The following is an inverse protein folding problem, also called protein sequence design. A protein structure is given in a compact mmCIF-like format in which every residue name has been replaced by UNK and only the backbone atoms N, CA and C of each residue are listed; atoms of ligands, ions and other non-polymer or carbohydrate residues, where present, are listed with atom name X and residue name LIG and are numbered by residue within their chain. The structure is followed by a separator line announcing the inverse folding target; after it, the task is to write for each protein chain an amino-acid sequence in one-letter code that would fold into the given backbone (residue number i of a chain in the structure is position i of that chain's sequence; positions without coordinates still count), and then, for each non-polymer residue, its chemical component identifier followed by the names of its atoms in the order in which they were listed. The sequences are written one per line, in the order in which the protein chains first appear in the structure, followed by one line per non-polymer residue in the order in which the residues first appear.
data_IF_316588026857
#
_entry.id   IF_316588026857
#
_cell.length_a   1.000
_cell.length_b   1.000
_cell.length_c   1.000
_cell.angle_alpha   90.00
_cell.angle_beta   90.00
_cell.angle_gamma   90.00
#
_symmetry.space_group_name_H-M   'P 1'
#
loop_
_entity.id
_entity.type
_entity.pdbx_description
1 polymer ?
#
# COMPACT_ATOMS: atom_id res chain seq x y z
N UNK A 1 -50.09 33.91 12.15
CA UNK A 1 -49.38 32.40 12.55
C UNK A 1 -48.73 32.16 10.88
N UNK A 2 -47.91 32.95 10.78
CA UNK A 2 -47.11 32.50 9.09
C UNK A 2 -46.65 30.98 9.20
N UNK A 3 -47.20 30.67 7.96
CA UNK A 3 -46.53 28.79 7.85
C UNK A 3 -45.29 28.44 7.90
N UNK A 4 -45.14 27.50 8.24
CA UNK A 4 -43.15 27.47 8.37
C UNK A 4 -43.80 26.30 6.89
N UNK A 5 -42.80 27.08 5.93
CA UNK A 5 -42.70 25.75 4.57
C UNK A 5 -41.73 25.10 5.36
N UNK A 6 -42.48 23.91 5.41
CA UNK A 6 -41.10 22.97 5.46
C UNK A 6 -40.47 22.74 3.95
N UNK A 7 -39.48 22.96 3.92
CA UNK A 7 -38.96 22.71 2.24
C UNK A 7 -38.01 21.38 2.73
N UNK A 8 -38.53 20.21 1.68
CA UNK A 8 -37.96 18.89 1.80
C UNK A 8 -36.91 18.72 1.27
N UNK A 9 -35.59 18.10 1.67
CA UNK A 9 -34.42 18.25 1.35
C UNK A 9 -34.38 16.72 0.49
N UNK A 10 -33.35 16.73 -0.28
CA UNK A 10 -32.95 16.27 -1.13
C UNK A 10 -31.46 15.75 -1.31
N UNK A 11 -31.36 14.91 -0.98
CA UNK A 11 -30.14 13.88 -1.20
C UNK A 11 -29.38 13.33 -1.41
N UNK A 12 -28.41 13.76 -2.18
CA UNK A 12 -27.56 12.48 -3.02
C UNK A 12 -26.26 12.18 -2.07
N UNK A 13 -26.93 10.72 -1.48
CA UNK A 13 -25.76 10.22 -0.36
C UNK A 13 -25.36 8.55 -1.17
N UNK A 14 -23.75 8.88 -1.17
CA UNK A 14 -22.92 8.33 -1.35
C UNK A 14 -22.31 7.12 -0.14
N UNK A 15 -22.59 6.35 -0.39
CA UNK A 15 -21.78 4.96 0.61
C UNK A 15 -20.83 4.57 0.13
N UNK A 16 -20.42 4.63 -0.75
CA UNK A 16 -19.37 3.72 -1.44
C UNK A 16 -18.87 4.55 -2.35
N UNK A 17 -18.15 3.99 -3.76
CA UNK A 17 -17.59 4.52 -5.24
C UNK A 17 -18.81 4.02 -5.96
N UNK A 18 -19.41 2.96 -5.72
CA UNK A 18 -20.28 2.62 -6.64
C UNK A 18 -22.13 2.62 -6.28
N UNK A 19 -21.96 3.06 -4.33
CA UNK A 19 -23.36 2.98 -4.28
C UNK A 19 -24.24 4.46 -3.78
N UNK A 20 -24.64 5.00 -5.04
CA UNK A 20 -25.16 6.09 -5.23
C UNK A 20 -26.58 6.30 -4.64
N UNK A 21 -27.33 6.95 -3.61
CA UNK A 21 -28.78 6.52 -3.32
C UNK A 21 -29.05 8.08 -3.14
N UNK A 22 -30.69 8.06 -3.31
CA UNK A 22 -30.94 9.01 -3.69
C UNK A 22 -32.06 9.73 -2.69
N UNK A 23 -32.09 10.12 -1.33
CA UNK A 23 -32.84 9.97 -0.16
C UNK A 23 -33.62 11.72 -0.39
N UNK A 24 -35.19 11.46 0.37
CA UNK A 24 -35.83 13.00 0.27
C UNK A 24 -36.18 12.89 1.71
N UNK A 25 -35.41 14.06 2.40
CA UNK A 25 -36.33 14.40 4.11
C UNK A 25 -37.70 15.19 3.84
N UNK A 26 -38.65 14.96 4.48
CA UNK A 26 -39.82 15.66 4.79
C UNK A 26 -39.77 16.55 5.49
N UNK A 27 -38.99 16.80 6.67
CA UNK A 27 -38.58 17.81 7.56
C UNK A 27 -37.35 17.98 7.42
N UNK A 28 -36.19 19.07 7.66
CA UNK A 28 -35.26 19.38 8.13
C UNK A 28 -34.39 18.92 9.75
N UNK A 29 -33.59 17.77 9.63
CA UNK A 29 -32.83 17.50 10.50
C UNK A 29 -32.47 18.63 12.19
N UNK A 30 -33.00 17.88 12.92
CA UNK A 30 -32.61 19.23 14.24
C UNK A 30 -30.84 19.33 14.35
N UNK A 31 -30.17 18.35 13.88
CA UNK A 31 -28.64 18.22 13.96
C UNK A 31 -28.01 17.70 13.45
N UNK A 32 -26.51 17.17 13.06
CA UNK A 32 -26.00 16.52 12.07
C UNK A 32 -26.11 15.17 13.26
N UNK A 33 -25.65 14.76 13.96
CA UNK A 33 -26.47 13.37 14.69
C UNK A 33 -27.98 12.73 14.22
N UNK A 34 -29.03 13.80 14.74
CA UNK A 34 -30.04 13.30 13.96
C UNK A 34 -29.91 12.58 12.39
N UNK A 35 -29.35 13.76 11.79
CA UNK A 35 -29.50 13.47 10.30
C UNK A 35 -28.61 12.02 10.13
N UNK A 36 -27.48 12.01 10.56
CA UNK A 36 -26.50 10.08 10.80
C UNK A 36 -27.69 9.10 11.39
N UNK A 37 -28.49 9.45 12.40
CA UNK A 37 -29.58 8.68 12.74
C UNK A 37 -30.80 8.01 11.61
N UNK A 38 -31.43 9.05 10.97
CA UNK A 38 -31.92 9.12 10.37
C UNK A 38 -31.59 8.45 8.52
N UNK A 39 -30.56 8.75 8.60
CA UNK A 39 -29.67 7.79 7.32
C UNK A 39 -29.12 6.85 7.69
N UNK A 40 -28.56 6.37 8.78
CA UNK A 40 -28.59 4.59 8.65
C UNK A 40 -29.79 3.69 8.99
N UNK A 41 -30.98 4.54 9.46
CA UNK A 41 -32.43 3.47 9.37
C UNK A 41 -32.52 3.69 8.23
N UNK A 42 -32.27 4.53 7.08
CA UNK A 42 -32.96 4.42 5.59
C UNK A 42 -32.27 3.76 4.80
N UNK A 43 -30.89 3.80 5.03
CA UNK A 43 -29.74 2.89 4.01
C UNK A 43 -29.37 2.10 4.99
N UNK A 44 -29.80 1.24 6.17
CA UNK A 44 -29.64 -0.07 6.80
C UNK A 44 -27.61 -0.09 7.20
N UNK A 45 -27.77 0.70 8.24
CA UNK A 45 -26.31 0.68 7.68
C UNK A 45 -25.52 0.39 9.29
N UNK A 46 -24.93 -0.89 9.56
CA UNK A 46 -24.26 -1.22 10.98
C UNK A 46 -23.41 -0.58 11.19
N UNK A 47 -22.63 0.36 10.90
CA UNK A 47 -21.56 1.60 11.56
C UNK A 47 -21.66 2.53 11.52
N UNK A 48 -20.72 3.20 12.17
CA UNK A 48 -20.66 4.96 12.87
C UNK A 48 -19.72 5.20 11.78
N UNK A 49 -20.73 6.44 10.90
CA UNK A 49 -19.88 7.11 9.82
C UNK A 49 -20.01 8.99 10.04
N UNK A 50 -19.03 9.42 9.85
CA UNK A 50 -19.04 10.82 9.12
C UNK A 50 -19.84 11.19 8.06
N UNK A 51 -19.54 12.61 8.10
CA UNK A 51 -20.40 13.01 6.54
C UNK A 51 -19.43 14.27 6.15
N UNK A 52 -19.90 13.89 4.63
CA UNK A 52 -19.14 15.27 4.10
C UNK A 52 -20.07 15.30 3.45
N UNK A 53 -20.24 16.83 2.44
CA UNK A 53 -21.17 17.69 1.65
C UNK A 53 -19.91 18.31 0.94
N UNK A 54 -20.64 18.01 -0.27
CA UNK A 54 -19.84 18.82 -1.72
C UNK A 54 -20.79 20.39 -1.42
N UNK A 55 -19.45 21.19 -1.31
CA UNK A 55 -19.79 22.44 -1.09
C UNK A 55 -20.18 23.48 -2.57
N UNK A 56 -21.12 23.98 -2.30
CA UNK A 56 -21.13 24.24 -4.00
C UNK A 56 -19.90 25.81 -4.38
N UNK A 57 -19.13 26.39 -3.56
CA UNK A 57 -18.86 27.37 -3.65
C UNK A 57 -17.16 27.29 -3.79
N UNK A 58 -16.68 25.71 -3.95
CA UNK A 58 -15.45 25.42 -3.53
C UNK A 58 -15.42 24.55 -4.71
N UNK A 59 -16.00 24.52 -6.29
CA UNK A 59 -15.85 23.50 -7.33
C UNK A 59 -15.94 22.21 -6.90
N UNK A 60 -17.19 21.99 -5.98
CA UNK A 60 -17.68 20.71 -5.14
C UNK A 60 -16.40 19.56 -4.67
N UNK A 61 -15.54 20.39 -3.90
CA UNK A 61 -14.78 19.75 -2.80
C UNK A 61 -15.73 19.28 -2.00
N UNK A 62 -15.71 18.06 -1.40
CA UNK A 62 -16.03 17.01 -0.42
C UNK A 62 -15.14 17.65 1.08
N UNK A 63 -16.47 18.60 2.15
CA UNK A 63 -16.02 18.98 3.40
C UNK A 63 -16.96 18.48 4.18
N UNK A 64 -16.55 18.25 5.52
CA UNK A 64 -17.09 17.49 6.96
C UNK A 64 -17.76 18.16 7.24
N UNK A 65 -19.82 17.88 7.10
CA UNK A 65 -20.45 18.72 7.76
C UNK A 65 -20.53 18.68 9.37
N UNK A 66 -20.09 19.86 10.05
CA UNK A 66 -20.14 20.14 11.48
C UNK A 66 -21.76 20.83 11.79
N UNK A 67 -22.05 21.68 10.98
CA UNK A 67 -23.46 22.37 11.35
C UNK A 67 -24.36 22.36 10.49
N UNK A 68 -25.63 21.29 10.81
CA UNK A 68 -26.61 21.44 9.77
C UNK A 68 -27.22 22.51 8.83
N UNK A 69 -27.35 23.41 9.90
CA UNK A 69 -27.77 24.74 8.86
C UNK A 69 -26.80 25.03 7.50
N UNK A 70 -25.59 24.64 7.38
CA UNK A 70 -24.36 24.47 6.19
C UNK A 70 -25.05 24.00 4.89
N UNK A 71 -26.31 22.98 5.79
CA UNK A 71 -26.28 22.09 4.17
C UNK A 71 -27.58 22.71 3.12
N UNK A 72 -27.44 22.60 2.09
CA UNK A 72 -28.79 23.23 1.39
C UNK A 72 -28.95 22.23 1.05
N UNK A 73 -30.55 22.83 0.24
CA UNK A 73 -32.12 21.54 0.17
C UNK A 73 -31.88 20.73 -0.89
N UNK A 74 -30.51 21.36 -1.43
CA UNK A 74 -29.82 19.99 -2.52
C UNK A 74 -28.55 19.95 -2.34
N UNK A 75 -28.24 18.93 -1.46
CA UNK A 75 -26.79 18.14 -1.30
C UNK A 75 -26.58 17.01 -1.82
N UNK A 76 -24.97 16.73 -1.81
CA UNK A 76 -24.29 15.59 -2.46
C UNK A 76 -23.65 15.24 -0.74
N UNK A 77 -24.00 14.30 -0.29
CA UNK A 77 -23.63 13.76 0.66
C UNK A 77 -22.74 12.59 0.70
N UNK A 78 -21.35 12.73 1.15
CA UNK A 78 -20.67 11.06 0.93
C UNK A 78 -20.49 10.96 2.63
N UNK A 79 -20.43 9.65 2.37
CA UNK A 79 -20.77 8.74 4.10
C UNK A 79 -19.45 7.73 4.25
N UNK A 80 -18.55 8.53 5.14
CA UNK A 80 -16.87 7.67 5.06
C UNK A 80 -17.18 6.87 6.57
N UNK A 81 -16.32 5.97 6.80
CA UNK A 81 -16.32 5.22 8.63
C UNK A 81 -15.60 6.14 9.56
N UNK A 82 -15.95 6.50 10.25
CA UNK A 82 -15.41 7.74 11.17
C UNK A 82 -14.28 6.54 11.55
N UNK A 83 -13.37 7.07 11.24
CA UNK A 83 -11.93 6.77 11.86
C UNK A 83 -11.92 7.36 13.38
N UNK A 84 -11.34 7.02 14.29
CA UNK A 84 -11.60 7.83 15.97
C UNK A 84 -10.51 9.14 15.80
N UNK A 85 -10.66 10.00 15.54
CA UNK A 85 -9.49 11.05 15.19
C UNK A 85 -9.55 11.43 16.91
N UNK A 86 -8.10 11.68 16.86
CA UNK A 86 -7.36 12.22 17.75
C UNK A 86 -6.99 13.46 17.39
N UNK A 87 -7.85 14.54 17.69
CA UNK A 87 -7.36 15.75 16.94
C UNK A 87 -6.26 16.81 17.80
N UNK A 88 -5.48 17.03 16.90
CA UNK A 88 -5.69 18.32 15.93
C UNK A 88 -4.58 19.01 15.38
N UNK A 89 -4.65 19.81 14.20
CA UNK A 89 -4.02 20.70 13.57
C UNK A 89 -2.80 20.82 12.57
N UNK A 90 -2.58 20.66 11.50
CA UNK A 90 -1.88 21.47 10.73
C UNK A 90 -0.12 20.88 10.38
N UNK A 91 0.09 20.14 9.26
CA UNK A 91 -0.25 20.54 8.09
C UNK A 91 0.63 19.51 6.62
N UNK A 92 0.15 19.36 5.99
CA UNK A 92 0.84 18.60 4.68
C UNK A 92 0.82 17.03 4.97
N UNK A 93 0.20 16.29 4.49
CA UNK A 93 0.25 15.07 3.75
C UNK A 93 1.66 14.21 4.28
N UNK A 94 1.13 13.20 5.21
CA UNK A 94 1.81 12.30 5.88
C UNK A 94 0.71 11.23 6.60
N UNK A 95 -0.28 10.77 5.89
CA UNK A 95 -0.91 9.52 6.55
C UNK A 95 -1.73 8.80 5.44
N UNK A 96 -0.56 8.07 4.63
CA UNK A 96 -0.92 6.32 4.39
C UNK A 96 0.19 5.99 4.99
N UNK A 97 -0.01 5.07 6.63
CA UNK A 97 0.93 4.26 7.07
C UNK A 97 0.67 4.36 8.40
N UNK A 98 -0.71 3.83 8.74
CA UNK A 98 -0.96 3.72 10.24
C UNK A 98 -1.68 2.80 10.60
N UNK A 99 -2.17 1.61 9.77
CA UNK A 99 -3.16 0.67 9.76
C UNK A 99 -2.36 -0.63 10.19
N UNK A 100 -1.03 -1.03 10.75
CA UNK A 100 -0.43 -2.04 10.50
C UNK A 100 -0.08 -2.31 12.07
N UNK A 101 -0.70 -1.30 13.36
CA UNK A 101 -0.71 -1.64 14.55
C UNK A 101 -1.81 -2.29 15.49
N UNK A 102 -2.40 -3.19 14.82
CA UNK A 102 -3.38 -3.70 15.30
C UNK A 102 -2.97 -4.79 16.19
N UNK A 103 -3.71 -4.85 17.42
CA UNK A 103 -3.18 -5.88 18.33
C UNK A 103 -3.76 -7.70 17.87
N UNK A 104 -4.30 -7.45 16.90
CA UNK A 104 -4.65 -8.80 16.51
C UNK A 104 -3.29 -9.30 15.54
N UNK A 105 -3.02 -8.55 14.76
CA UNK A 105 -1.67 -9.06 13.71
C UNK A 105 -0.52 -9.13 14.74
N UNK A 106 0.06 -8.81 15.68
CA UNK A 106 1.20 -9.00 16.79
C UNK A 106 0.81 -10.13 17.10
N UNK A 107 -0.44 -10.92 17.73
CA UNK A 107 -0.89 -12.03 17.93
C UNK A 107 -0.65 -12.94 17.23
N UNK A 108 -0.84 -13.09 16.04
CA UNK A 108 -0.61 -13.53 14.73
C UNK A 108 0.59 -13.82 15.04
N UNK A 109 1.58 -13.01 14.91
CA UNK A 109 2.83 -13.05 14.53
C UNK A 109 3.61 -13.73 16.40
N UNK A 110 3.46 -13.76 17.08
CA UNK A 110 4.04 -13.62 18.30
C UNK A 110 2.81 -14.48 19.82
N UNK A 111 2.29 -15.27 19.47
CA UNK A 111 1.33 -15.57 20.95
C UNK A 111 1.71 -15.40 22.20
N UNK A 112 1.42 -14.20 22.85
CA UNK A 112 1.68 -13.75 24.19
C UNK A 112 2.49 -12.92 24.40
N UNK A 113 2.91 -12.05 23.17
CA UNK A 113 4.09 -11.24 23.26
C UNK A 113 3.22 -9.76 22.72
N UNK A 114 3.36 -8.39 24.17
CA UNK A 114 3.12 -7.36 23.47
C UNK A 114 3.98 -5.93 23.02
N UNK A 115 3.85 -5.11 22.74
CA UNK A 115 4.61 -4.09 22.40
C UNK A 115 5.76 -3.61 23.40
N UNK A 116 5.42 -3.61 24.95
CA UNK A 116 6.08 -3.51 25.69
C UNK A 116 7.10 -4.32 25.85
N UNK A 117 6.95 -5.30 25.79
CA UNK A 117 8.11 -6.89 25.86
C UNK A 117 9.32 -6.55 24.98
N UNK A 118 8.63 -6.26 23.61
CA UNK A 118 9.92 -5.91 22.89
C UNK A 118 10.64 -5.18 22.99
N UNK A 119 10.52 -3.80 23.27
CA UNK A 119 10.82 -2.68 23.75
C UNK A 119 12.04 -2.98 24.36
N UNK A 120 11.74 -3.98 25.90
CA UNK A 120 12.46 -4.62 26.44
C UNK A 120 13.60 -5.49 26.07
N UNK A 121 13.20 -6.02 25.32
CA UNK A 121 14.15 -7.15 24.58
C UNK A 121 15.37 -6.37 23.22
N UNK A 122 14.49 -5.43 22.55
CA UNK A 122 15.27 -4.41 22.34
C UNK A 122 16.79 -3.66 23.17
N UNK A 123 16.40 -3.05 23.86
CA UNK A 123 16.93 -2.65 25.01
C UNK A 123 18.40 -3.00 25.62
N UNK A 124 17.63 -4.62 26.03
CA UNK A 124 18.71 -5.83 26.44
C UNK A 124 19.63 -6.01 25.44
N UNK A 125 19.71 -6.16 24.08
CA UNK A 125 20.11 -6.52 22.99
C UNK A 125 21.39 -5.30 22.86
N UNK A 126 20.67 -3.99 23.32
CA UNK A 126 21.40 -2.93 23.08
C UNK A 126 22.63 -3.08 24.39
N UNK A 127 21.55 -3.37 25.25
CA UNK A 127 22.63 -3.70 26.77
C UNK A 127 23.59 -4.49 26.89
N UNK A 128 23.39 -5.74 25.86
CA UNK A 128 24.32 -6.63 25.97
C UNK A 128 25.81 -6.48 24.90
N UNK A 129 24.94 -5.75 23.84
CA UNK A 129 26.47 -5.26 22.78
C UNK A 129 27.37 -4.11 23.29
N UNK A 130 27.09 -3.76 24.12
CA UNK A 130 28.18 -2.43 24.93
C UNK A 130 28.91 -2.95 26.05
N UNK A 131 28.51 -4.67 26.43
CA UNK A 131 29.47 -5.54 27.56
C UNK A 131 30.33 -5.18 26.74
N UNK A 132 32.00 -5.59 27.70
CA UNK A 132 33.70 -5.77 27.21
C UNK A 132 33.52 -7.23 26.67
N UNK A 133 32.55 -7.89 27.62
CA UNK A 133 32.51 -9.60 27.23
C UNK A 133 31.46 -9.40 27.02
N UNK A 134 31.12 -9.32 25.99
CA UNK A 134 29.84 -10.23 24.52
C UNK A 134 29.39 -11.39 24.58
N UNK A 135 28.46 -11.68 25.04
CA UNK A 135 27.77 -13.15 25.00
C UNK A 135 27.17 -13.51 23.53
N UNK A 136 28.22 -14.01 22.91
CA UNK A 136 27.43 -13.90 21.25
C UNK A 136 26.46 -14.72 21.13
N UNK A 137 26.51 -16.10 21.90
CA UNK A 137 25.49 -16.78 21.57
C UNK A 137 24.10 -16.15 21.88
N UNK A 138 24.09 -15.33 23.06
CA UNK A 138 22.82 -14.83 23.57
C UNK A 138 22.44 -13.60 22.85
N UNK A 139 23.21 -12.77 22.39
CA UNK A 139 23.18 -12.16 21.15
C UNK A 139 22.57 -12.83 19.65
N UNK A 140 23.01 -13.30 19.49
CA UNK A 140 22.53 -14.32 18.18
C UNK A 140 21.27 -14.88 18.83
N UNK A 141 21.05 -15.36 19.61
CA UNK A 141 19.51 -15.79 20.27
C UNK A 141 18.52 -15.04 20.10
N UNK A 142 19.01 -13.42 21.00
CA UNK A 142 18.22 -12.57 20.71
C UNK A 142 18.17 -11.36 19.40
N UNK A 143 19.06 -11.54 18.94
CA UNK A 143 19.03 -10.91 17.32
C UNK A 143 17.93 -12.28 16.48
N UNK A 144 18.01 -13.56 16.78
CA UNK A 144 16.97 -14.16 16.24
C UNK A 144 15.61 -14.23 16.91
N UNK A 145 15.65 -13.32 17.98
CA UNK A 145 14.19 -13.22 18.58
C UNK A 145 13.68 -12.43 17.90
N UNK A 146 14.15 -10.85 17.91
CA UNK A 146 13.72 -9.67 17.58
C UNK A 146 13.80 -9.44 16.05
N UNK A 147 14.50 -10.39 15.48
CA UNK A 147 14.14 -10.64 14.15
C UNK A 147 12.79 -9.75 13.72
N UNK A 148 11.54 -10.47 13.84
CA UNK A 148 10.48 -9.79 13.66
C UNK A 148 10.39 -8.40 13.87
N UNK A 149 10.67 -8.10 14.76
CA UNK A 149 10.85 -6.66 15.13
C UNK A 149 11.41 -5.64 14.24
N UNK A 150 12.35 -6.01 13.94
CA UNK A 150 13.63 -5.18 12.92
C UNK A 150 12.54 -5.02 11.54
N UNK A 151 11.59 -5.85 11.18
CA UNK A 151 11.06 -5.91 10.05
C UNK A 151 9.47 -5.78 10.16
N UNK A 152 9.27 -4.68 11.20
CA UNK A 152 7.95 -3.44 11.05
C UNK A 152 8.08 -3.13 9.70
N UNK A 153 6.96 -2.76 9.29
CA UNK A 153 6.93 -2.02 8.20
C UNK A 153 7.40 -0.57 8.29
N UNK A 154 6.63 0.08 9.42
CA UNK A 154 6.79 1.07 9.91
C UNK A 154 8.40 2.07 10.42
N UNK A 155 9.20 1.16 11.19
CA UNK A 155 10.88 0.51 11.45
C UNK A 155 11.69 0.87 9.94
N UNK A 156 11.29 -0.41 9.02
CA UNK A 156 12.03 -0.63 7.95
C UNK A 156 11.95 0.98 7.28
N UNK A 157 10.60 1.73 7.13
CA UNK A 157 10.83 2.76 6.35
C UNK A 157 11.74 4.03 7.33
N UNK A 158 11.36 4.52 8.36
CA UNK A 158 11.97 5.15 9.31
C UNK A 158 13.55 5.27 9.00
N UNK A 159 14.37 3.71 9.02
CA UNK A 159 15.34 3.32 9.06
C UNK A 159 15.82 3.68 7.89
N UNK A 160 14.90 3.51 6.17
CA UNK A 160 15.39 3.94 5.05
C UNK A 160 15.24 5.27 4.82
N UNK A 161 14.57 6.03 5.77
CA UNK A 161 14.92 7.53 6.15
C UNK A 161 15.89 8.36 6.71
N UNK A 162 16.05 7.46 7.59
CA UNK A 162 17.28 7.46 8.49
C UNK A 162 18.78 7.49 7.19
N UNK A 163 19.08 6.70 7.18
CA UNK A 163 20.14 6.07 5.92
C UNK A 163 19.92 7.63 4.63
N UNK A 164 19.18 7.97 4.15
CA UNK A 164 18.74 8.22 2.31
C UNK A 164 18.58 10.00 3.00
N UNK A 165 18.21 9.81 4.15
CA UNK A 165 17.28 11.68 4.11
C UNK A 165 15.65 11.08 2.97
N UNK A 166 15.39 10.35 2.78
CA UNK A 166 14.28 10.64 1.74
C UNK A 166 13.48 9.69 2.30
N UNK A 167 11.75 9.89 2.03
CA UNK A 167 10.76 9.86 2.67
C UNK A 167 10.17 8.38 1.22
N UNK A 168 10.24 7.55 1.53
CA UNK A 168 10.40 6.68 0.86
C UNK A 168 9.09 6.57 -0.10
N UNK A 169 7.69 6.28 1.06
CA UNK A 169 6.92 6.18 -0.43
C UNK A 169 6.28 7.26 -0.97
N UNK A 170 6.57 8.14 -0.59
CA UNK A 170 6.25 9.58 -1.51
C UNK A 170 7.04 9.55 -2.40
N UNK A 171 8.60 10.01 -2.56
CA UNK A 171 9.47 9.77 -3.36
C UNK A 171 9.12 8.64 -4.43
N UNK A 172 8.86 7.44 -4.18
CA UNK A 172 8.85 6.27 -4.86
C UNK A 172 7.43 6.51 -5.92
N UNK A 173 6.22 6.91 -4.91
CA UNK A 173 5.23 6.79 -5.82
C UNK A 173 4.95 8.17 -6.81
N UNK A 174 5.79 9.28 -6.25
CA UNK A 174 5.50 10.81 -7.23
C UNK A 174 6.38 10.48 -8.33
N UNK A 175 7.53 9.22 -7.87
CA UNK A 175 8.33 9.21 -9.10
C UNK A 175 8.01 8.11 -10.66
N UNK A 176 7.06 7.29 -9.35
CA UNK A 176 6.28 5.95 -10.55
C UNK A 176 5.52 6.59 -11.55
N UNK A 177 4.67 7.12 -10.71
CA UNK A 177 3.62 7.84 -11.62
C UNK A 177 4.39 9.08 -12.50
N UNK A 178 5.33 9.95 -12.33
CA UNK A 178 5.69 10.26 -13.70
C UNK A 178 6.21 10.05 -14.68
N UNK A 179 6.67 8.69 -14.35
CA UNK A 179 7.61 7.65 -15.25
C UNK A 179 6.27 6.96 -16.11
N UNK A 180 5.38 6.54 -15.60
CA UNK A 180 4.38 5.60 -15.83
C UNK A 180 3.81 6.14 -17.61
N UNK A 181 3.93 7.44 -17.68
CA UNK A 181 3.10 7.14 -19.24
C UNK A 181 4.08 7.40 -20.28
N UNK A 182 5.23 7.52 -19.92
CA UNK A 182 6.47 7.71 -20.52
C UNK A 182 7.41 6.22 -21.02
N UNK A 183 7.04 5.24 -19.56
CA UNK A 183 7.30 4.24 -20.15
C UNK A 183 6.91 3.04 -20.62
N UNK A 184 5.34 3.23 -20.56
CA UNK A 184 3.95 2.39 -21.23
C UNK A 184 4.31 3.00 -22.49
N UNK A 185 4.13 4.14 -23.04
CA UNK A 185 4.24 4.49 -24.48
C UNK A 185 5.69 4.07 -24.97
N UNK A 186 6.90 3.80 -23.90
CA UNK A 186 8.21 2.95 -24.63
C UNK A 186 8.01 1.44 -24.91
N UNK A 187 7.32 0.40 -23.76
CA UNK A 187 6.91 -0.64 -24.12
C UNK A 187 6.05 -0.76 -25.06
N UNK A 188 5.24 -0.04 -25.57
CA UNK A 188 4.35 -0.19 -26.84
C UNK A 188 4.73 -0.16 -28.17
N UNK A 189 5.91 0.57 -28.02
CA UNK A 189 6.67 0.89 -29.28
C UNK A 189 7.87 -0.08 -29.59
N UNK A 190 8.21 -0.69 -28.35
CA UNK A 190 9.02 -1.94 -28.30
C UNK A 190 8.46 -3.22 -28.67
N UNK A 191 7.24 -3.18 -28.47
CA UNK A 191 6.29 -4.69 -28.44
C UNK A 191 6.32 -4.71 -30.09
N UNK A 192 5.32 -3.12 -30.96
CA UNK A 192 5.62 -3.34 -31.68
C UNK A 192 6.64 -4.02 -32.50
N UNK A 193 7.71 -4.44 -32.35
CA UNK A 193 9.15 -4.66 -33.18
C UNK A 193 8.73 -6.06 -33.27
N UNK A 194 9.84 -7.01 -33.90
CA UNK A 194 10.16 -8.58 -34.05
C UNK A 194 11.36 -9.01 -32.81
N UNK A 195 10.80 -10.00 -32.32
CA UNK A 195 11.92 -10.92 -30.86
C UNK A 195 11.55 -10.93 -30.09
N UNK A 196 12.51 -11.99 -29.66
CA UNK A 196 11.91 -12.08 -27.93
C UNK A 196 11.30 -11.45 -26.52
N UNK A 197 12.16 -10.07 -26.90
CA UNK A 197 11.76 -9.07 -25.57
C UNK A 197 10.59 -8.32 -26.04
N UNK A 198 10.10 -8.34 -27.48
CA UNK A 198 9.37 -7.59 -28.18
C UNK A 198 8.04 -8.50 -27.77
N UNK A 199 8.01 -10.16 -27.94
CA UNK A 199 6.91 -10.52 -27.85
C UNK A 199 6.86 -10.43 -26.34
N UNK A 200 7.35 -10.44 -25.90
CA UNK A 200 7.83 -10.68 -23.79
C UNK A 200 6.93 -9.56 -23.75
N UNK A 201 7.12 -8.23 -23.95
CA UNK A 201 6.37 -6.86 -23.59
C UNK A 201 4.75 -7.07 -24.31
N UNK A 202 4.94 -7.25 -25.08
CA UNK A 202 3.30 -7.84 -26.17
C UNK A 202 2.90 -8.47 -25.48
N UNK A 203 2.79 -9.81 -24.87
CA UNK A 203 2.64 -10.64 -23.74
C UNK A 203 1.85 -9.91 -22.52
N UNK A 204 2.83 -9.07 -21.69
CA UNK A 204 2.43 -8.29 -20.80
C UNK A 204 1.55 -7.29 -20.98
N UNK A 205 1.84 -6.56 -22.02
CA UNK A 205 0.90 -5.41 -22.40
C UNK A 205 -0.54 -5.78 -23.05
N UNK A 206 -0.63 -7.59 -23.78
CA UNK A 206 -1.72 -7.65 -23.87
C UNK A 206 -2.59 -8.46 -22.44
N UNK A 207 -2.08 -8.85 -21.72
CA UNK A 207 -2.91 -8.91 -20.08
C UNK A 207 -3.48 -8.04 -19.75
N UNK A 208 -2.28 -6.86 -19.85
CA UNK A 208 -2.94 -5.46 -19.02
C UNK A 208 -4.30 -4.64 -19.94
N UNK A 209 -3.87 -4.74 -21.25
CA UNK A 209 -5.19 -4.49 -22.01
C UNK A 209 -6.73 -5.18 -21.92
N UNK A 210 -6.25 -6.37 -21.36
CA UNK A 210 -7.97 -7.18 -21.17
C UNK A 210 -8.23 -6.81 -19.53
N UNK A 211 -7.25 -6.05 -18.83
CA UNK A 211 -8.17 -5.59 -17.58
C UNK A 211 -9.34 -4.66 -17.47
N UNK A 212 -10.51 -4.76 -16.79
CA UNK A 212 -11.56 -4.54 -16.91
C UNK A 212 -11.19 -3.27 -16.72
N UNK A 213 -10.43 -2.64 -15.46
CA UNK A 213 -10.33 -1.30 -14.91
C UNK A 213 -8.87 -1.25 -15.42
N UNK A 214 -8.87 0.25 -15.93
CA UNK A 214 -7.38 0.63 -16.15
C UNK A 214 -6.54 2.03 -15.31
N UNK A 215 -6.82 1.65 -13.91
CA UNK A 215 -6.44 2.04 -12.97
C UNK A 215 -4.90 2.53 -12.77
N UNK A 216 -4.54 3.60 -11.91
CA UNK A 216 -3.22 3.78 -11.20
C UNK A 216 -2.21 2.61 -11.07
N UNK A 217 -3.29 1.69 -10.32
CA UNK A 217 -2.38 0.72 -9.84
C UNK A 217 -2.32 -0.90 -10.63
N UNK A 218 -2.89 -0.66 -11.77
CA UNK A 218 -2.58 -1.90 -12.96
C UNK A 218 -1.47 -1.18 -13.69
N UNK A 219 -1.62 0.29 -13.73
CA UNK A 219 -0.05 0.98 -15.09
C UNK A 219 1.23 0.29 -13.98
N UNK A 220 1.59 0.90 -12.73
CA UNK A 220 1.98 0.45 -12.03
C UNK A 220 2.71 -0.48 -11.80
N UNK A 221 1.72 -1.55 -12.06
CA UNK A 221 2.14 -3.27 -11.76
C UNK A 221 2.42 -3.62 -13.20
N UNK A 222 1.88 -2.95 -14.60
CA UNK A 222 2.99 -3.21 -15.90
C UNK A 222 4.09 -2.69 -15.93
N UNK A 223 4.51 -1.49 -15.19
CA UNK A 223 5.37 -1.08 -15.20
C UNK A 223 6.65 -1.51 -14.98
N UNK A 224 6.57 -2.20 -13.50
CA UNK A 224 7.46 -2.37 -12.88
C UNK A 224 7.80 -4.14 -13.00
N UNK A 225 6.87 -4.84 -13.81
CA UNK A 225 7.21 -6.03 -14.51
C UNK A 225 7.97 -5.83 -16.08
N UNK A 226 7.50 -5.01 -16.30
CA UNK A 226 7.98 -4.94 -18.04
C UNK A 226 8.92 -4.31 -18.11
N UNK A 227 9.47 -3.57 -17.14
CA UNK A 227 10.94 -2.35 -16.84
C UNK A 227 12.32 -3.70 -17.02
N UNK A 228 12.41 -4.74 -16.31
CA UNK A 228 13.13 -5.59 -16.48
C UNK A 228 13.33 -5.99 -17.70
N UNK A 229 12.28 -6.74 -18.40
CA UNK A 229 12.09 -7.26 -20.03
C UNK A 229 12.66 -6.18 -20.74
N UNK A 230 12.12 -4.87 -20.86
CA UNK A 230 12.89 -3.94 -21.26
C UNK A 230 14.51 -3.94 -21.64
N UNK A 231 15.13 -4.40 -20.46
CA UNK A 231 16.10 -4.25 -20.29
C UNK A 231 17.09 -5.34 -20.80
N UNK A 232 16.26 -6.36 -20.86
CA UNK A 232 17.14 -7.93 -21.20
C UNK A 232 17.22 -8.78 -20.18
N UNK A 233 16.70 -8.22 -18.78
CA UNK A 233 17.12 -8.99 -17.27
C UNK A 233 16.41 -10.23 -17.45
N UNK A 234 16.95 -11.32 -16.27
CA UNK A 234 16.46 -12.38 -16.12
C UNK A 234 15.64 -12.52 -14.76
N UNK A 235 14.05 -12.75 -14.73
CA UNK A 235 13.21 -12.03 -14.21
C UNK A 235 13.10 -13.38 -12.82
N UNK A 236 13.46 -14.64 -13.50
CA UNK A 236 13.19 -15.84 -12.87
C UNK A 236 13.17 -15.83 -10.84
N UNK A 237 14.51 -15.75 -10.58
CA UNK A 237 15.25 -15.54 -9.50
C UNK A 237 14.86 -14.38 -8.82
N UNK A 238 13.61 -13.75 -9.34
CA UNK A 238 13.03 -12.52 -8.16
C UNK A 238 11.88 -12.40 -8.28
N UNK A 239 10.99 -12.13 -9.45
CA UNK A 239 9.20 -12.97 -9.39
C UNK A 239 8.82 -14.22 -8.97
N UNK A 240 8.77 -14.20 -8.25
CA UNK A 240 8.30 -15.88 -7.80
C UNK A 240 7.06 -15.70 -8.31
N UNK A 241 6.43 -17.06 -8.36
CA UNK A 241 4.89 -16.96 -8.64
C UNK A 241 4.37 -18.36 -7.87
N UNK A 242 3.53 -18.61 -6.76
CA UNK A 242 3.10 -19.85 -6.62
C UNK A 242 1.29 -20.05 -6.25
N UNK A 243 1.03 -21.09 -6.86
CA UNK A 243 -0.54 -21.31 -6.67
C UNK A 243 -0.85 -21.42 -5.30
N UNK A 244 -2.33 -21.28 -5.05
CA UNK A 244 -2.60 -21.24 -3.54
C UNK A 244 -2.58 -22.92 -3.57
N UNK A 245 -3.27 -23.70 -4.77
CA UNK A 245 -3.45 -25.33 -4.78
C UNK A 245 -2.08 -25.53 -4.44
N UNK A 246 -1.31 -25.28 -4.24
CA UNK A 246 0.48 -26.09 -4.35
C UNK A 246 0.30 -26.45 -2.74
N UNK A 247 0.18 -27.73 -2.68
CA UNK A 247 0.59 -28.55 -1.43
C UNK A 247 1.81 -27.97 -0.69
N UNK A 248 2.84 -27.47 -1.08
CA UNK A 248 3.96 -27.33 -0.87
C UNK A 248 4.54 -26.46 -0.60
N UNK A 249 5.33 -25.96 0.35
CA UNK A 249 6.62 -24.52 1.05
C UNK A 249 6.53 -24.13 -0.93
N UNK A 250 6.33 -22.59 -1.02
CA UNK A 250 6.90 -22.16 -2.33
C UNK A 250 8.36 -22.65 -2.17
N UNK A 251 8.47 -22.60 -3.45
CA UNK A 251 10.37 -22.88 -4.01
C UNK A 251 10.90 -21.06 -4.37
N UNK A 252 11.47 -20.85 -2.80
CA UNK A 252 11.66 -19.64 -3.11
C UNK A 252 12.66 -19.31 -3.23
N UNK A 253 13.62 -20.48 -3.73
CA UNK A 253 15.15 -20.35 -4.34
C UNK A 253 15.97 -19.92 -3.05
N UNK A 254 17.20 -19.74 -3.48
CA UNK A 254 18.15 -19.07 -2.85
C UNK A 254 18.63 -17.64 -3.61
N UNK A 255 17.19 -16.94 -3.82
CA UNK A 255 17.81 -15.79 -3.96
C UNK A 255 17.63 -14.65 -2.51
N UNK A 256 18.57 -13.81 -2.59
CA UNK A 256 18.86 -13.12 -1.33
C UNK A 256 17.46 -12.12 -0.88
N UNK A 257 17.20 -11.46 -2.14
CA UNK A 257 15.79 -10.79 -1.75
C UNK A 257 14.73 -11.22 -3.11
N UNK A 258 13.59 -11.43 -3.04
CA UNK A 258 12.72 -11.78 -4.09
C UNK A 258 11.41 -11.26 -3.97
N UNK A 259 10.25 -11.38 -4.41
CA UNK A 259 8.93 -10.90 -4.10
C UNK A 259 8.22 -12.42 -4.97
N UNK A 260 7.15 -12.86 -4.00
CA UNK A 260 6.23 -13.48 -4.02
C UNK A 260 5.13 -13.52 -3.91
N UNK A 261 4.40 -13.92 -5.32
CA UNK A 261 3.11 -13.65 -5.88
C UNK A 261 2.14 -14.91 -5.65
N UNK A 262 1.25 -15.00 -4.83
CA UNK A 262 0.73 -15.92 -4.13
C UNK A 262 -0.84 -16.11 -5.56
N UNK A 263 -1.51 -17.09 -6.23
CA UNK A 263 -2.35 -16.41 -7.27
C UNK A 263 -3.08 -17.94 -7.05
N UNK A 264 -4.91 -17.42 -7.72
CA UNK A 264 -5.44 -18.58 -7.32
C UNK A 264 -5.90 -18.91 -9.12
N UNK A 265 -5.40 -17.96 -10.15
CA UNK A 265 -4.89 -18.22 -11.08
C UNK A 265 -4.31 -19.31 -12.12
N UNK A 266 -4.38 -19.21 -13.16
CA UNK A 266 -3.31 -19.89 -14.44
C UNK A 266 -1.64 -19.15 -14.04
N UNK A 267 -0.51 -19.59 -13.49
CA UNK A 267 0.37 -19.13 -13.59
C UNK A 267 1.47 -19.22 -14.67
N UNK A 268 0.64 -19.77 -16.02
CA UNK A 268 2.04 -19.12 -16.95
C UNK A 268 1.68 -17.83 -17.79
N UNK A 269 0.93 -17.15 -17.19
CA UNK A 269 0.77 -15.97 -17.27
C UNK A 269 2.19 -15.14 -16.72
N UNK A 270 2.66 -14.49 -17.62
CA UNK A 270 3.41 -13.40 -17.23
C UNK A 270 3.39 -11.98 -16.57
N UNK A 271 2.24 -11.98 -16.10
CA UNK A 271 1.88 -10.84 -15.11
C UNK A 271 0.66 -11.02 -14.45
N UNK A 272 0.10 -10.68 -13.14
CA UNK A 272 -0.99 -11.10 -12.46
C UNK A 272 -1.34 -9.52 -11.70
N UNK A 273 -2.46 -9.00 -11.71
CA UNK A 273 -2.66 -8.10 -11.64
C UNK A 273 -3.97 -8.09 -9.84
N UNK A 274 -4.63 -9.34 -10.04
CA UNK A 274 -5.00 -9.39 -9.12
C UNK A 274 -4.69 -10.79 -7.99
N UNK A 275 -3.52 -10.52 -7.39
CA UNK A 275 -2.89 -11.75 -6.69
C UNK A 275 -3.92 -12.14 -5.16
N UNK A 276 -3.82 -13.21 -4.55
CA UNK A 276 -4.39 -13.12 -3.27
C UNK A 276 -3.43 -12.40 -2.07
N UNK A 277 -2.16 -12.83 -2.57
CA UNK A 277 -0.57 -12.15 -1.47
C UNK A 277 0.36 -12.40 -2.49
N UNK A 278 0.72 -11.07 -1.60
CA UNK A 278 2.34 -10.75 -2.17
C UNK A 278 3.17 -11.07 -0.88
N UNK A 279 3.99 -11.35 -1.17
CA UNK A 279 5.00 -11.34 -0.27
C UNK A 279 6.63 -11.05 -0.99
N UNK A 280 7.23 -10.56 0.58
CA UNK A 280 9.06 -10.80 0.36
C UNK A 280 9.71 -11.41 0.85
N UNK A 281 10.40 -12.21 -0.02
CA UNK A 281 11.43 -13.02 0.69
C UNK A 281 12.79 -12.36 1.17
N UNK A 282 13.35 -13.12 1.75
CA UNK A 282 15.01 -12.98 2.42
C UNK A 282 15.52 -13.90 2.64
N UNK A 283 16.85 -14.34 2.46
CA UNK A 283 17.50 -15.54 2.42
C UNK A 283 16.57 -16.36 2.60
N UNK A 284 16.43 -17.09 1.33
CA UNK A 284 15.51 -17.89 1.19
C UNK A 284 14.10 -18.08 2.33
N UNK A 285 13.86 -17.21 3.11
CA UNK A 285 12.69 -17.30 4.03
C UNK A 285 11.90 -16.43 3.43
N UNK A 286 10.37 -16.63 3.17
CA UNK A 286 9.32 -16.11 3.37
C UNK A 286 8.69 -14.87 4.71
N UNK A 287 9.24 -13.74 3.75
CA UNK A 287 8.65 -12.57 5.09
C UNK A 287 6.92 -12.51 4.68
N UNK A 288 6.28 -12.42 5.80
CA UNK A 288 4.53 -12.36 6.58
C UNK A 288 4.23 -11.21 6.00
N UNK A 289 4.60 -10.57 5.06
CA UNK A 289 3.90 -8.94 4.40
C UNK A 289 2.75 -9.59 3.60
N UNK A 290 1.44 -9.04 4.03
CA UNK A 290 0.51 -9.11 3.16
C UNK A 290 0.15 -7.91 2.17
N UNK A 291 0.75 -7.70 1.55
CA UNK A 291 0.88 -6.22 0.82
C UNK A 291 -0.06 -6.62 -0.79
N UNK A 292 -0.85 -5.70 -0.46
CA UNK A 292 -1.95 -5.57 -1.40
C UNK A 292 -1.46 -5.02 -2.76
N UNK A 293 -0.78 -4.75 -3.64
CA UNK A 293 0.11 -4.25 -4.57
C UNK A 293 1.25 -4.53 -4.77
N UNK A 294 1.96 -4.87 -6.10
CA UNK A 294 3.21 -4.88 -6.08
C UNK A 294 4.19 -3.99 -5.65
N UNK A 295 3.87 -2.75 -6.29
CA UNK A 295 4.14 -1.13 -5.61
C UNK A 295 4.84 -1.15 -3.99
N UNK A 296 3.68 -1.74 -3.51
CA UNK A 296 3.94 -1.73 -1.82
C UNK A 296 5.15 -2.79 -1.86
N UNK A 297 5.01 -3.56 -2.74
CA UNK A 297 6.12 -4.97 -2.61
C UNK A 297 7.20 -4.37 -2.82
N UNK A 298 7.58 -3.26 -3.67
CA UNK A 298 8.64 -2.96 -3.97
C UNK A 298 9.06 -1.84 -2.97
N UNK A 299 8.46 -0.94 -2.50
CA UNK A 299 8.70 -0.64 -1.38
C UNK A 299 9.56 -0.54 -0.02
N UNK A 300 8.74 -1.88 0.43
CA UNK A 300 8.82 -2.41 1.14
C UNK A 300 10.30 -3.28 1.55
N UNK A 301 10.13 -3.78 0.01
CA UNK A 301 11.71 -4.35 -0.71
C UNK A 301 13.63 -3.07 -0.09
N UNK A 302 12.46 -2.44 -0.76
CA UNK A 302 13.63 -1.37 -1.24
C UNK A 302 14.20 -0.83 0.61
N UNK A 303 13.18 -0.17 1.23
CA UNK A 303 13.55 -0.62 2.34
C UNK A 303 13.87 -1.08 3.85
N UNK A 304 13.95 -2.43 3.39
CA UNK A 304 14.65 -3.76 3.76
C UNK A 304 15.94 -3.87 3.53
N UNK A 305 16.18 -3.33 1.89
CA UNK A 305 17.52 -3.52 1.28
C UNK A 305 18.49 -2.36 1.77
N UNK A 306 17.87 -1.44 2.15
CA UNK A 306 18.41 -0.72 2.92
C UNK A 306 18.99 -0.54 4.40
N UNK A 307 17.63 -0.99 5.33
CA UNK A 307 17.47 -1.47 6.17
C UNK A 307 18.65 -1.99 7.22
N UNK A 308 18.65 -3.41 6.50
CA UNK A 308 19.62 -4.68 6.47
C UNK A 308 20.72 -4.90 6.18
N UNK A 309 21.41 -3.63 5.05
CA UNK A 309 22.05 -3.67 4.05
C UNK A 309 22.32 -4.55 3.63
N UNK A 310 21.68 -4.95 2.72
CA UNK A 310 21.65 -6.11 1.60
C UNK A 310 22.54 -5.50 0.49
N UNK A 311 23.14 -6.32 -0.55
CA UNK A 311 23.29 -6.18 -1.90
C UNK A 311 22.01 -6.26 -3.02
N UNK A 312 21.88 -5.33 -3.85
CA UNK A 312 20.89 -5.65 -4.69
C UNK A 312 20.97 -6.76 -5.68
N UNK A 313 20.00 -7.98 -6.18
CA UNK A 313 19.91 -8.86 -6.88
C UNK A 313 20.86 -8.51 -8.40
N UNK A 314 21.95 -9.49 -8.57
CA UNK A 314 22.83 -9.29 -9.90
C UNK A 314 22.16 -9.47 -11.34
N UNK A 315 21.14 -10.26 -10.63
CA UNK A 315 20.15 -10.93 -12.62
C UNK A 315 19.22 -9.42 -12.95
N UNK A 316 19.22 -8.47 -11.89
CA UNK A 316 18.14 -7.48 -11.82
C UNK A 316 19.23 -5.53 -11.88
N UNK A 317 20.58 -6.02 -11.87
CA UNK A 317 20.98 -4.89 -11.81
C UNK A 317 20.90 -3.23 -12.12
N UNK A 318 20.11 -3.72 -13.67
CA UNK A 318 19.97 -1.98 -14.29
C UNK A 318 18.73 -1.70 -13.76
N UNK A 319 17.58 -2.91 -13.66
CA UNK A 319 16.28 -2.62 -13.07
C UNK A 319 16.76 -1.96 -11.85
N UNK A 320 17.31 -2.11 -10.77
CA UNK A 320 17.63 -1.98 -9.43
C UNK A 320 18.72 -0.36 -9.67
N UNK A 321 19.31 -0.25 -10.63
CA UNK A 321 20.19 1.16 -10.65
C UNK A 321 18.61 2.18 -11.14
N UNK A 322 17.93 1.50 -12.12
CA UNK A 322 17.33 2.48 -12.33
C UNK A 322 16.16 3.05 -11.48
N UNK A 323 15.54 1.98 -10.87
CA UNK A 323 14.61 1.90 -9.48
C UNK A 323 15.32 3.35 -8.32
N UNK A 324 16.29 2.78 -7.97
CA UNK A 324 17.65 3.71 -7.08
C UNK A 324 17.62 4.99 -7.70
N UNK A 325 18.19 5.37 -8.65
CA UNK A 325 18.36 6.68 -9.58
C UNK A 325 17.27 7.67 -9.86
N UNK A 326 16.22 6.68 -10.24
CA UNK A 326 14.59 7.79 -11.01
C UNK A 326 13.30 7.34 -10.41
N UNK A 327 13.53 6.39 -9.22
CA UNK A 327 12.39 6.22 -8.42
C UNK A 327 12.78 6.65 -6.87
N UNK A 328 14.04 6.45 -6.69
CA UNK A 328 14.02 6.82 -5.30
C UNK A 328 14.69 8.18 -5.36
N UNK A 329 15.63 8.72 -6.18
CA UNK A 329 16.08 10.08 -6.36
C UNK A 329 17.62 9.87 -5.60
N UNK A 330 18.23 8.82 -5.75
CA UNK A 330 19.34 8.63 -4.90
C UNK A 330 20.92 8.69 -5.70
N UNK A 331 21.64 9.89 -5.21
CA UNK A 331 22.63 9.61 -6.19
C UNK A 331 23.78 8.36 -5.73
N UNK A 332 24.68 8.20 -6.40
CA UNK A 332 25.59 7.21 -6.45
C UNK A 332 26.42 7.02 -5.07
N UNK A 333 25.69 6.73 -4.01
CA UNK A 333 26.96 6.45 -2.74
C UNK A 333 27.08 5.33 -3.19
N UNK A 334 28.38 4.82 -2.52
CA UNK A 334 28.72 3.68 -2.65
C UNK A 334 28.04 2.55 -1.50
N UNK A 335 27.56 1.81 -2.03
CA UNK A 335 26.92 0.33 -1.42
C UNK A 335 27.47 -0.94 -1.87
#
# INVERSE_FOLDING_TARGET
MAAISSQALKLRVIVEADSIRKITLDTHPESVDDLKSILKDKLKLDADFSLQYEEPDFDGELISLVDIDELPQKATLNLFRAEVETSSISTTDTELLSDVSSPEQLSRWLPGQDMTSLERQRLEIIQEVQKTEKTLPLIDRMMQTTFVLRRQESQVYAEFQRITNQNLPNIFYEELDRHTLRLMTLYRKRASKTGKTSDALADILRIHDLQDQHDVHTRHTTVLRALPVLLREDVSGFFKTCRVEDSDEPDVGDAPVAILTVISDDAEKPIHFNPIKISIVLESEVMVTNLPRLADAFLVMFALIYALHLSYPKELANTFEFVHKFLLGLEDGET
#
